data_IF_660632584575
#
_entry.id   IF_660632584575
#
_cell.length_a   1.000
_cell.length_b   1.000
_cell.length_c   1.000
_cell.angle_alpha   90.00
_cell.angle_beta   90.00
_cell.angle_gamma   90.00
#
_symmetry.space_group_name_H-M   'P 1'
#
loop_
_entity.id
_entity.type
_entity.pdbx_description
1 polymer ?
#
# COMPACT_ATOMS: atom_id res chain seq x y z
N UNK A 1 0.22 0.18 18.60
CA UNK A 1 -0.58 -1.19 18.47
C UNK A 1 -1.82 -0.73 18.35
N UNK A 2 -2.39 0.45 19.07
CA UNK A 2 -3.60 1.35 19.00
C UNK A 2 -4.00 1.80 17.62
N UNK A 3 -3.25 2.69 17.52
CA UNK A 3 -3.19 2.86 16.03
C UNK A 3 -4.33 2.78 15.11
N UNK A 4 -4.01 1.30 14.33
CA UNK A 4 -4.82 0.75 13.47
C UNK A 4 -6.25 0.66 13.73
N UNK A 5 -6.07 0.54 14.88
CA UNK A 5 -7.77 0.01 15.79
C UNK A 5 -8.66 1.27 15.82
N UNK A 6 -7.61 2.20 16.24
CA UNK A 6 -8.51 3.37 16.22
C UNK A 6 -8.95 4.20 14.82
N UNK A 7 -8.40 4.23 13.82
CA UNK A 7 -8.15 4.92 12.59
C UNK A 7 -9.36 3.75 12.10
N UNK A 8 -9.61 2.58 12.29
CA UNK A 8 -10.62 2.09 11.73
C UNK A 8 -11.88 2.50 12.89
N UNK A 9 -12.26 2.60 13.51
CA UNK A 9 -13.64 2.60 14.34
C UNK A 9 -13.81 4.29 13.66
N UNK A 10 -12.61 5.54 13.77
CA UNK A 10 -12.83 6.94 13.44
C UNK A 10 -13.10 7.09 12.03
N UNK A 11 -12.71 5.70 11.07
CA UNK A 11 -12.96 6.20 9.74
C UNK A 11 -14.42 5.97 9.49
N UNK A 12 -15.24 4.48 9.97
CA UNK A 12 -16.85 4.33 10.27
C UNK A 12 -17.66 5.80 10.15
N UNK A 13 -17.16 6.24 11.15
CA UNK A 13 -17.89 7.48 11.89
C UNK A 13 -17.33 8.45 11.10
N UNK A 14 -16.43 9.29 10.38
CA UNK A 14 -15.81 9.68 9.38
C UNK A 14 -17.07 10.02 8.19
N UNK A 15 -17.07 8.47 7.56
CA UNK A 15 -17.84 8.43 6.72
C UNK A 15 -18.76 8.52 6.54
N UNK A 16 -19.93 8.01 7.39
CA UNK A 16 -20.95 8.70 8.31
C UNK A 16 -21.07 10.13 8.37
N UNK A 17 -20.36 11.14 8.95
CA UNK A 17 -20.61 12.46 8.72
C UNK A 17 -20.39 13.33 7.81
N UNK A 18 -19.58 12.64 6.83
CA UNK A 18 -19.33 13.33 5.51
C UNK A 18 -20.30 13.11 4.60
N UNK A 19 -20.48 11.75 4.71
CA UNK A 19 -21.93 11.32 3.96
C UNK A 19 -23.72 12.24 4.59
N UNK A 20 -23.47 12.45 5.53
CA UNK A 20 -24.48 13.57 6.09
C UNK A 20 -24.65 14.76 5.89
N UNK A 21 -23.42 15.70 5.83
CA UNK A 21 -23.02 16.38 5.55
C UNK A 21 -23.60 16.69 3.46
N UNK A 22 -22.90 15.83 3.34
CA UNK A 22 -23.14 15.50 1.86
C UNK A 22 -24.45 15.58 1.01
N UNK A 23 -25.42 15.14 1.85
CA UNK A 23 -26.66 14.99 1.84
C UNK A 23 -27.54 16.30 2.31
N UNK A 24 -26.94 16.74 3.36
CA UNK A 24 -27.22 17.96 3.79
C UNK A 24 -27.44 19.21 2.36
N UNK A 25 -26.15 19.18 1.92
CA UNK A 25 -25.63 20.11 1.47
C UNK A 25 -26.37 19.95 -0.26
N UNK A 26 -26.31 18.76 -0.60
CA UNK A 26 -27.13 18.04 -2.02
C UNK A 26 -28.78 19.04 -1.72
N UNK A 27 -29.55 18.62 -0.45
CA UNK A 27 -30.72 19.26 -0.27
C UNK A 27 -30.82 20.96 -0.55
N UNK A 28 -29.64 21.80 0.26
CA UNK A 28 -29.30 22.90 -0.60
C UNK A 28 -29.20 23.42 -1.53
N UNK A 29 -28.82 22.67 -2.44
CA UNK A 29 -28.32 23.09 -3.65
C UNK A 29 -29.46 23.87 -4.33
N UNK A 30 -29.98 25.33 -4.92
CA UNK A 30 -30.96 25.82 -6.50
C UNK A 30 -30.26 24.58 -7.29
N UNK A 31 -31.44 24.44 -7.74
CA UNK A 31 -31.06 23.73 -9.40
C UNK A 31 -30.14 24.92 -10.15
N UNK A 32 -29.45 24.37 -10.66
CA UNK A 32 -29.31 25.55 -12.31
C UNK A 32 -30.33 26.01 -13.11
N UNK A 33 -29.95 27.46 -12.70
CA UNK A 33 -31.21 27.93 -13.79
C UNK A 33 -31.17 28.96 -15.13
N UNK A 34 -29.43 27.72 -15.62
CA UNK A 34 -29.17 27.52 -17.36
C UNK A 34 -28.11 26.67 -17.71
N UNK A 35 -28.18 26.63 -19.03
CA UNK A 35 -26.77 25.88 -19.48
C UNK A 35 -25.17 26.65 -18.98
N UNK A 36 -25.62 27.68 -19.03
CA UNK A 36 -24.39 28.71 -19.07
C UNK A 36 -23.63 28.29 -16.99
N UNK A 37 -24.41 27.88 -16.30
CA UNK A 37 -23.62 27.29 -14.96
C UNK A 37 -23.18 25.84 -15.08
N UNK A 38 -23.75 24.93 -15.84
CA UNK A 38 -23.01 24.17 -16.47
C UNK A 38 -22.11 24.07 -17.17
N UNK A 39 -21.79 24.77 -18.07
CA UNK A 39 -20.52 25.46 -19.19
C UNK A 39 -19.80 26.02 -18.08
N UNK A 40 -19.71 26.71 -17.16
CA UNK A 40 -19.10 27.10 -16.52
C UNK A 40 -18.61 26.61 -14.97
N UNK A 41 -19.03 25.40 -14.92
CA UNK A 41 -18.33 24.01 -13.87
C UNK A 41 -17.91 22.88 -14.49
N UNK A 42 -17.99 23.26 -15.70
CA UNK A 42 -16.86 22.60 -16.13
C UNK A 42 -15.42 23.17 -16.70
N UNK A 43 -15.61 23.96 -17.03
CA UNK A 43 -14.79 24.80 -17.51
C UNK A 43 -13.85 24.84 -15.74
N UNK A 44 -14.36 25.65 -15.14
CA UNK A 44 -14.14 25.90 -13.38
C UNK A 44 -13.13 24.21 -13.03
N UNK A 45 -14.08 23.13 -13.43
CA UNK A 45 -13.32 22.01 -12.77
C UNK A 45 -11.92 21.37 -13.68
N UNK A 46 -11.98 21.95 -15.32
CA UNK A 46 -10.82 21.49 -15.83
C UNK A 46 -9.63 22.20 -15.34
N UNK A 47 -9.83 23.81 -14.99
CA UNK A 47 -9.10 24.64 -14.66
C UNK A 47 -8.34 23.96 -13.13
N UNK A 48 -9.23 23.80 -12.90
CA UNK A 48 -9.07 23.55 -11.30
C UNK A 48 -8.08 22.00 -11.24
N UNK A 49 -8.52 20.75 -11.96
CA UNK A 49 -7.38 20.24 -12.50
C UNK A 49 -5.92 20.22 -12.59
N UNK A 50 -6.21 21.01 -14.04
CA UNK A 50 -4.72 21.56 -14.65
C UNK A 50 -3.92 22.64 -13.91
N UNK A 51 -4.50 23.41 -13.34
CA UNK A 51 -4.24 24.05 -12.12
C UNK A 51 -3.11 23.64 -10.88
N UNK A 52 -3.84 21.96 -10.47
CA UNK A 52 -3.09 21.43 -9.47
C UNK A 52 -1.72 20.73 -9.91
N UNK A 53 -2.38 19.86 -11.08
CA UNK A 53 -1.13 19.60 -12.13
C UNK A 53 0.22 20.14 -12.09
N UNK A 54 -0.43 21.62 -12.57
CA UNK A 54 0.66 22.49 -13.07
C UNK A 54 1.49 23.14 -12.02
N UNK A 55 0.98 23.19 -10.71
CA UNK A 55 1.30 23.05 -9.33
C UNK A 55 1.94 22.22 -8.68
N UNK A 56 1.19 21.21 -8.42
CA UNK A 56 1.90 20.04 -7.53
C UNK A 56 2.62 19.29 -7.89
N UNK A 57 2.71 18.75 -9.51
CA UNK A 57 3.90 17.83 -10.44
C UNK A 57 5.43 18.60 -10.55
N UNK A 58 5.35 19.87 -10.14
CA UNK A 58 6.71 20.26 -10.26
C UNK A 58 7.21 20.34 -9.24
N UNK A 59 6.31 20.87 -7.70
CA UNK A 59 6.55 20.85 -6.28
C UNK A 59 7.18 19.48 -6.58
N UNK A 60 6.07 18.28 -6.15
CA UNK A 60 6.75 17.45 -5.57
C UNK A 60 8.04 16.65 -6.62
N UNK A 61 8.29 16.77 -7.79
CA UNK A 61 8.82 16.66 -8.59
C UNK A 61 10.44 17.31 -7.92
N UNK A 62 10.49 18.47 -7.98
CA UNK A 62 11.65 19.30 -7.16
C UNK A 62 11.61 18.91 -5.78
N UNK A 63 11.11 18.43 -4.95
CA UNK A 63 11.07 17.73 -3.70
C UNK A 63 12.06 16.41 -3.37
N UNK A 64 12.04 16.03 -4.83
CA UNK A 64 13.07 14.85 -5.02
C UNK A 64 12.15 13.74 -5.33
N UNK A 65 10.76 13.34 -5.43
CA UNK A 65 10.19 12.40 -6.09
C UNK A 65 10.77 12.72 -7.26
N UNK A 66 10.61 11.14 -7.45
CA UNK A 66 10.46 10.59 -8.93
C UNK A 66 9.36 11.21 -10.07
N UNK A 67 9.22 11.18 -10.84
CA UNK A 67 8.48 11.64 -12.10
C UNK A 67 7.21 11.20 -12.04
N UNK A 68 7.24 10.19 -12.40
CA UNK A 68 6.05 9.02 -12.21
C UNK A 68 5.04 9.28 -10.42
N UNK A 69 5.70 9.06 -9.80
CA UNK A 69 4.76 8.97 -8.45
C UNK A 69 4.74 10.52 -8.41
N UNK A 70 5.43 11.73 -9.02
CA UNK A 70 4.78 13.04 -9.03
C UNK A 70 3.94 13.42 -9.76
N UNK A 71 3.56 12.67 -10.87
CA UNK A 71 2.33 12.98 -11.26
C UNK A 71 1.02 12.28 -11.47
N UNK A 72 1.09 10.89 -10.71
CA UNK A 72 0.62 10.12 -9.94
C UNK A 72 -0.26 10.18 -8.70
N UNK A 73 0.89 11.20 -7.54
CA UNK A 73 0.32 12.02 -6.44
C UNK A 73 -0.42 13.43 -7.10
N UNK A 74 -0.41 14.17 -8.14
CA UNK A 74 -0.47 15.36 -8.62
C UNK A 74 -1.85 14.98 -9.64
N UNK A 75 -2.23 13.76 -9.95
CA UNK A 75 -3.75 13.31 -10.35
C UNK A 75 -5.01 13.09 -9.50
N UNK A 76 -3.62 11.79 -8.01
CA UNK A 76 -4.88 12.19 -6.93
C UNK A 76 -5.48 13.42 -5.80
N UNK A 77 -4.56 14.55 -6.47
CA UNK A 77 -5.32 15.10 -5.70
C UNK A 77 -5.90 16.64 -6.66
N UNK A 78 -6.01 15.89 -8.09
CA UNK A 78 -6.85 16.68 -9.07
C UNK A 78 -8.02 17.51 -8.64
N UNK A 79 -8.91 16.45 -7.41
CA UNK A 79 -10.27 17.28 -7.21
C UNK A 79 -10.04 18.14 -6.37
N UNK A 80 -11.17 18.71 -6.72
CA UNK A 80 -11.63 20.37 -5.56
C UNK A 80 -11.90 19.66 -4.42
N UNK A 81 -11.31 20.16 -3.05
CA UNK A 81 -11.64 20.30 -2.00
C UNK A 81 -12.92 20.48 -1.47
N UNK A 82 -13.51 19.48 0.05
CA UNK A 82 -14.45 19.82 0.77
C UNK A 82 -14.70 20.92 0.87
N UNK A 83 -13.81 21.40 1.90
CA UNK A 83 -13.79 22.31 2.62
C UNK A 83 -14.05 23.80 1.45
N UNK A 84 -13.79 23.66 0.73
CA UNK A 84 -14.19 24.67 -0.88
C UNK A 84 -16.09 24.81 -0.69
N UNK A 85 -16.67 23.66 -0.54
CA UNK A 85 -17.87 23.72 -0.20
C UNK A 85 -18.40 24.44 0.89
N UNK A 86 -17.77 24.35 1.74
CA UNK A 86 -18.08 25.04 3.27
C UNK A 86 -17.92 26.64 3.07
N UNK A 87 -16.85 26.85 2.84
CA UNK A 87 -16.54 27.89 2.60
C UNK A 87 -17.24 28.62 1.51
N UNK A 88 -18.02 27.89 0.46
CA UNK A 88 -18.92 28.40 -0.42
C UNK A 88 -20.34 28.70 -0.07
N UNK A 89 -20.51 27.93 1.01
CA UNK A 89 -21.56 27.79 1.84
C UNK A 89 -21.54 28.87 2.83
N UNK A 90 -20.67 29.27 3.55
CA UNK A 90 -20.97 30.32 4.11
C UNK A 90 -20.73 31.96 3.75
N UNK A 91 -19.99 31.78 2.04
CA UNK A 91 -19.94 33.11 2.05
C UNK A 91 -21.39 33.25 0.78
N UNK A 92 -22.09 31.74 0.65
CA UNK A 92 -23.62 32.43 0.27
C UNK A 92 -24.36 32.69 1.31
N UNK A 93 -24.43 32.24 2.56
CA UNK A 93 -25.53 32.79 3.65
C UNK A 93 -24.94 34.15 3.89
N UNK A 94 -23.47 34.56 3.50
CA UNK A 94 -23.14 35.92 4.20
C UNK A 94 -23.44 37.07 3.05
N UNK A 95 -23.85 36.65 2.31
CA UNK A 95 -24.35 37.90 0.86
C UNK A 95 -22.84 38.14 -0.17
N UNK A 96 -21.84 37.14 0.46
CA UNK A 96 -20.57 37.83 -0.22
C UNK A 96 -20.49 36.79 -1.82
N UNK A 97 -21.53 36.17 -2.12
CA UNK A 97 -21.26 35.03 -3.59
C UNK A 97 -22.51 35.04 -4.34
N UNK A 98 -22.35 35.20 -5.34
CA UNK A 98 -24.28 34.08 -5.87
C UNK A 98 -24.49 33.51 -5.96
N UNK A 99 -25.77 32.73 -5.98
CA UNK A 99 -26.08 31.43 -5.54
C UNK A 99 -25.81 31.03 -7.04
N UNK A 100 -25.84 31.07 -8.14
CA UNK A 100 -25.27 31.01 -9.25
C UNK A 100 -23.92 30.93 -9.35
N UNK A 101 -22.85 31.65 -8.23
CA UNK A 101 -21.43 31.15 -8.35
C UNK A 101 -21.46 30.20 -7.36
N UNK A 102 -22.01 29.93 -6.26
CA UNK A 102 -22.02 28.85 -5.13
C UNK A 102 -22.65 27.42 -6.31
N UNK A 103 -23.94 27.59 -6.75
CA UNK A 103 -24.28 26.13 -7.69
C UNK A 103 -23.01 26.02 -9.03
N UNK A 104 -22.37 26.87 -9.31
CA UNK A 104 -20.91 26.60 -10.43
C UNK A 104 -19.92 25.93 -9.49
N UNK A 105 -19.91 26.46 -8.19
CA UNK A 105 -18.33 25.46 -7.69
C UNK A 105 -19.12 23.88 -7.02
N UNK A 106 -20.01 23.89 -7.00
CA UNK A 106 -20.31 22.69 -6.36
C UNK A 106 -20.81 21.85 -7.70
N UNK A 107 -21.31 22.05 -8.45
CA UNK A 107 -20.67 21.07 -9.54
C UNK A 107 -19.58 21.29 -10.37
N UNK A 108 -19.06 21.84 -10.03
CA UNK A 108 -17.62 21.68 -10.62
C UNK A 108 -17.38 20.70 -9.61
N UNK A 109 -17.14 20.62 -8.10
CA UNK A 109 -16.81 19.82 -7.31
C UNK A 109 -17.52 18.42 -7.49
N UNK A 110 -18.53 18.13 -7.71
CA UNK A 110 -19.53 16.93 -8.16
C UNK A 110 -18.71 16.37 -9.51
N UNK A 111 -18.29 17.16 -10.75
CA UNK A 111 -17.55 16.83 -11.52
C UNK A 111 -16.09 16.67 -11.50
N UNK A 112 -15.38 16.92 -10.62
CA UNK A 112 -13.86 16.87 -10.19
C UNK A 112 -14.34 15.27 -9.62
N UNK A 113 -14.53 14.89 -8.51
CA UNK A 113 -15.02 14.40 -7.71
C UNK A 113 -15.54 12.59 -8.17
N UNK A 114 -16.75 12.45 -9.40
CA UNK A 114 -16.87 11.95 -10.18
C UNK A 114 -15.58 11.25 -11.19
N UNK A 115 -14.43 12.32 -11.73
CA UNK A 115 -13.56 12.17 -12.78
C UNK A 115 -13.12 11.80 -12.08
N UNK A 116 -12.31 12.10 -10.99
CA UNK A 116 -10.79 11.86 -10.40
C UNK A 116 -10.77 9.82 -9.71
N UNK A 117 -11.20 9.29 -9.50
CA UNK A 117 -11.57 7.63 -9.48
C UNK A 117 -11.37 7.49 -10.80
N UNK A 118 -11.77 8.07 -11.96
CA UNK A 118 -11.50 7.48 -12.91
C UNK A 118 -9.84 7.91 -13.87
N UNK A 119 -9.49 8.98 -13.40
CA UNK A 119 -8.08 9.67 -13.74
C UNK A 119 -7.38 8.69 -13.00
N UNK A 120 -7.36 8.70 -11.74
CA UNK A 120 -6.75 7.76 -10.83
C UNK A 120 -6.00 6.19 -11.50
N UNK A 121 -7.63 5.47 -11.94
CA UNK A 121 -7.03 4.11 -12.87
C UNK A 121 -6.18 4.31 -14.24
N UNK A 122 -6.16 5.98 -14.47
CA UNK A 122 -5.69 5.67 -15.98
C UNK A 122 -4.44 6.83 -15.77
N UNK A 123 -3.81 6.51 -14.53
CA UNK A 123 -2.70 7.40 -13.72
C UNK A 123 -1.61 7.23 -14.80
N UNK A 124 -1.34 5.96 -14.70
CA UNK A 124 -0.22 5.23 -15.52
C UNK A 124 -0.01 5.48 -17.25
N UNK A 125 -1.34 5.28 -18.02
CA UNK A 125 -1.47 5.48 -19.37
C UNK A 125 -1.18 6.78 -19.31
N UNK A 126 -1.69 8.11 -18.29
CA UNK A 126 -1.47 9.27 -18.59
C UNK A 126 -0.20 9.94 -18.46
N UNK A 127 0.71 8.90 -17.43
CA UNK A 127 2.15 9.01 -17.56
C UNK A 127 2.88 8.61 -18.87
N UNK A 128 2.72 8.29 -19.44
CA UNK A 128 3.08 6.91 -20.71
C UNK A 128 3.05 8.17 -21.67
N UNK A 129 1.62 8.40 -21.92
CA UNK A 129 1.51 9.61 -23.28
C UNK A 129 2.23 10.76 -22.74
N UNK A 130 2.18 11.64 -21.25
CA UNK A 130 2.59 13.11 -21.00
C UNK A 130 4.52 12.72 -21.19
N UNK A 131 4.96 11.51 -21.26
CA UNK A 131 6.27 11.53 -20.96
C UNK A 131 7.29 11.60 -21.44
N UNK A 132 6.88 11.90 -22.66
CA UNK A 132 7.48 12.50 -23.99
C UNK A 132 7.64 13.95 -24.12
N UNK A 133 6.40 14.72 -23.63
CA UNK A 133 6.46 16.28 -23.53
C UNK A 133 7.03 16.56 -22.31
N UNK A 134 6.65 16.03 -21.27
CA UNK A 134 7.68 16.03 -20.23
C UNK A 134 9.36 16.26 -19.90
N UNK A 135 9.73 14.87 -20.43
CA UNK A 135 10.86 14.62 -21.04
C UNK A 135 11.54 16.31 -21.78
N UNK A 136 10.62 16.99 -22.59
CA UNK A 136 11.18 17.73 -23.45
C UNK A 136 10.88 19.41 -23.15
N UNK A 137 10.07 19.06 -21.53
CA UNK A 137 9.96 20.63 -20.72
C UNK A 137 11.30 20.63 -19.71
N UNK A 138 12.33 19.68 -19.63
CA UNK A 138 13.28 19.27 -18.73
C UNK A 138 13.02 18.50 -17.46
N UNK A 139 12.36 18.11 -17.51
CA UNK A 139 11.44 16.76 -16.64
C UNK A 139 12.10 15.71 -16.37
N UNK A 140 13.34 15.11 -16.68
CA UNK A 140 13.84 13.94 -17.20
C UNK A 140 13.72 13.34 -15.39
N UNK A 141 13.12 11.60 -15.99
CA UNK A 141 13.38 11.06 -15.06
C UNK A 141 14.69 11.21 -14.39
N UNK A 142 15.15 11.20 -13.31
CA UNK A 142 16.15 10.53 -12.45
C UNK A 142 16.39 9.64 -13.01
N UNK A 143 18.04 9.97 -13.83
CA UNK A 143 18.31 8.68 -14.13
C UNK A 143 18.72 7.45 -12.98
N UNK A 144 17.30 6.85 -13.52
CA UNK A 144 17.35 5.77 -12.59
C UNK A 144 18.20 4.76 -11.93
N UNK A 145 19.29 4.71 -11.18
CA UNK A 145 20.72 3.91 -10.69
C UNK A 145 20.41 2.32 -10.99
N UNK A 146 19.59 2.43 -12.94
CA UNK A 146 19.30 1.42 -13.41
C UNK A 146 20.45 0.53 -13.82
N UNK A 147 21.90 0.95 -13.52
CA UNK A 147 23.28 0.36 -13.92
C UNK A 147 23.67 0.00 -12.40
N UNK A 148 23.45 0.47 -11.16
CA UNK A 148 24.17 0.14 -9.91
C UNK A 148 23.10 -1.34 -9.85
N UNK A 149 23.71 -2.01 -10.35
CA UNK A 149 23.41 -3.83 -9.88
C UNK A 149 22.21 -4.03 -9.87
N UNK A 150 22.13 -4.83 -10.79
CA UNK A 150 20.83 -6.58 -10.87
C UNK A 150 20.95 -7.01 -9.80
N UNK A 151 20.94 -6.67 -9.04
CA UNK A 151 21.64 -7.70 -7.53
C UNK A 151 20.36 -8.52 -7.81
N UNK A 152 20.39 -10.14 -8.26
CA UNK A 152 19.29 -11.03 -7.63
C UNK A 152 19.73 -11.53 -6.42
N UNK A 153 17.97 -11.55 -5.81
CA UNK A 153 17.85 -11.98 -4.27
C UNK A 153 18.04 -13.73 -4.35
N UNK A 154 18.31 -14.20 -3.13
CA UNK A 154 17.61 -15.29 -3.02
C UNK A 154 16.58 -15.83 -2.34
N UNK A 155 16.03 -14.33 -1.39
CA UNK A 155 14.61 -14.36 -0.92
C UNK A 155 14.06 -12.98 -1.29
N UNK A 156 12.91 -12.72 -1.33
CA UNK A 156 12.20 -11.96 -1.46
C UNK A 156 11.30 -11.70 0.03
N UNK A 157 10.73 -11.11 1.15
CA UNK A 157 10.14 -11.02 1.73
C UNK A 157 8.99 -9.90 1.12
N UNK A 158 7.50 -10.41 1.57
CA UNK A 158 6.75 -9.41 0.70
C UNK A 158 5.75 -8.97 2.40
N UNK A 159 5.95 -7.77 2.02
CA UNK A 159 5.43 -7.24 3.39
C UNK A 159 6.08 -7.66 4.98
N UNK A 160 6.07 -6.48 5.80
CA UNK A 160 7.13 -7.07 6.88
C UNK A 160 5.91 -6.38 8.14
N UNK A 161 5.29 -7.65 8.77
CA UNK A 161 5.00 -8.27 10.11
C UNK A 161 5.63 -9.26 11.06
N UNK A 162 4.77 -9.60 12.58
CA UNK A 162 5.14 -10.45 13.30
C UNK A 162 6.07 -11.41 12.61
N UNK A 163 5.14 -12.15 11.33
CA UNK A 163 6.18 -13.58 10.96
C UNK A 163 7.11 -13.07 10.42
N UNK A 164 7.67 -11.94 9.51
CA UNK A 164 8.89 -11.68 9.26
C UNK A 164 9.43 -11.10 9.93
N UNK A 165 9.26 -10.33 10.85
CA UNK A 165 10.52 -10.21 12.16
C UNK A 165 11.25 -11.26 12.81
N UNK A 166 9.99 -12.79 13.03
CA UNK A 166 10.80 -13.71 13.51
C UNK A 166 10.81 -14.77 12.04
N UNK A 167 10.71 -14.56 11.19
CA UNK A 167 11.61 -15.27 9.89
C UNK A 167 13.00 -14.52 10.36
N UNK A 168 13.37 -13.31 10.11
CA UNK A 168 14.53 -12.44 9.56
C UNK A 168 15.34 -12.70 11.27
N UNK A 169 14.79 -12.89 12.37
CA UNK A 169 15.60 -13.52 13.48
C UNK A 169 16.39 -14.64 13.06
N UNK A 170 15.05 -15.76 12.78
CA UNK A 170 15.42 -17.23 13.02
C UNK A 170 16.53 -17.32 11.28
N UNK A 171 16.25 -16.55 10.67
CA UNK A 171 17.43 -16.65 9.31
C UNK A 171 18.64 -16.07 9.84
N UNK A 172 19.24 -14.88 10.61
CA UNK A 172 20.02 -13.84 11.20
C UNK A 172 20.82 -15.16 11.95
N UNK A 173 20.06 -16.48 12.61
CA UNK A 173 20.83 -16.99 13.37
C UNK A 173 21.15 -18.41 12.99
N UNK A 174 20.37 -18.94 12.03
CA UNK A 174 20.85 -20.30 11.44
C UNK A 174 21.55 -20.24 10.16
N UNK A 175 21.11 -18.70 9.10
CA UNK A 175 21.70 -18.94 7.85
C UNK A 175 22.18 -17.26 7.90
N UNK A 176 22.82 -17.14 8.77
CA UNK A 176 23.26 -15.27 8.38
C UNK A 176 23.97 -14.66 7.28
N UNK A 177 24.34 -15.22 6.41
CA UNK A 177 24.99 -15.26 4.80
C UNK A 177 23.35 -14.76 3.93
N UNK A 178 22.09 -15.42 4.21
CA UNK A 178 21.07 -15.17 3.43
C UNK A 178 20.62 -13.49 3.43
N UNK A 179 20.91 -13.38 5.11
CA UNK A 179 20.23 -12.00 5.28
C UNK A 179 20.52 -11.12 4.53
N UNK A 180 22.11 -11.05 3.76
CA UNK A 180 22.56 -9.88 2.67
C UNK A 180 21.95 -10.60 1.18
N UNK A 181 21.65 -11.64 1.27
CA UNK A 181 20.67 -11.68 -0.39
C UNK A 181 19.02 -11.88 0.07
N UNK A 182 18.93 -11.02 0.72
CA UNK A 182 17.51 -11.24 1.06
C UNK A 182 16.99 -9.35 0.72
N UNK A 183 15.87 -9.90 0.30
CA UNK A 183 14.89 -7.70 0.02
C UNK A 183 13.68 -8.09 0.61
N UNK A 184 13.86 -7.45 1.69
CA UNK A 184 11.80 -6.59 1.90
C UNK A 184 11.17 -5.84 1.05
N UNK A 185 10.05 -6.04 1.01
CA UNK A 185 9.56 -4.71 0.32
C UNK A 185 8.04 -4.60 1.28
N UNK A 186 8.10 -3.16 1.59
CA UNK A 186 7.16 -2.82 2.90
C UNK A 186 6.61 -1.40 2.39
N UNK A 187 5.64 -1.24 2.36
CA UNK A 187 5.02 0.69 2.46
C UNK A 187 5.42 1.35 4.24
N UNK A 188 6.03 0.33 5.19
CA UNK A 188 6.26 1.75 6.43
C UNK A 188 7.45 1.86 6.40
N UNK A 189 7.98 2.97 6.10
CA UNK A 189 8.85 3.65 6.14
C UNK A 189 9.65 3.91 7.12
N UNK A 190 9.03 3.78 8.34
CA UNK A 190 9.27 4.10 9.74
C UNK A 190 9.96 2.86 10.14
N UNK A 191 9.74 1.12 9.63
CA UNK A 191 10.21 0.29 9.46
C UNK A 191 11.88 0.00 8.93
N UNK A 192 11.90 0.93 7.77
CA UNK A 192 13.24 0.94 7.29
C UNK A 192 14.66 0.75 7.58
N UNK A 193 14.65 1.23 8.76
CA UNK A 193 16.46 1.72 8.81
C UNK A 193 16.20 0.44 10.09
N UNK A 194 15.37 0.40 10.98
CA UNK A 194 15.29 -0.91 11.54
C UNK A 194 15.69 -2.56 10.70
N UNK A 195 15.02 -2.83 9.79
CA UNK A 195 15.00 -3.56 9.04
C UNK A 195 16.55 -3.86 7.97
N UNK A 196 16.69 -2.65 7.53
CA UNK A 196 17.95 -2.54 7.11
C UNK A 196 19.11 -2.82 7.98
N UNK A 197 19.31 -2.39 9.15
CA UNK A 197 20.24 -2.37 10.53
C UNK A 197 20.26 -4.24 10.90
N UNK A 198 19.33 -5.10 10.24
CA UNK A 198 19.80 -6.49 9.93
C UNK A 198 20.66 -7.09 9.25
N UNK A 199 20.87 -5.79 8.15
CA UNK A 199 21.69 -6.75 6.66
C UNK A 199 21.18 -7.13 5.82
N UNK A 200 19.81 -6.72 5.66
CA UNK A 200 18.96 -7.44 4.49
C UNK A 200 18.62 -5.96 3.80
N UNK A 201 18.35 -5.99 2.18
CA UNK A 201 18.12 -4.92 1.42
C UNK A 201 16.46 -4.44 1.83
N UNK A 202 15.76 -3.47 2.15
CA UNK A 202 15.08 -2.61 2.11
C UNK A 202 14.59 -2.04 1.32
N UNK A 203 13.24 -2.20 0.76
CA UNK A 203 12.95 -1.08 -0.45
C UNK A 203 11.40 -0.68 0.20
N UNK A 204 10.81 0.60 -0.48
CA UNK A 204 9.37 1.02 -0.31
C UNK A 204 8.65 -0.03 -1.32
N UNK A 205 7.88 -0.11 -0.77
CA UNK A 205 6.70 -0.70 -2.16
C UNK A 205 4.82 -0.97 -1.37
N UNK A 206 4.16 -0.97 -2.42
CA UNK A 206 2.99 -1.37 -2.16
C UNK A 206 2.90 -2.44 -2.70
N UNK A 207 2.32 -3.50 -2.02
CA UNK A 207 1.85 -4.81 -2.41
C UNK A 207 0.78 -4.81 -3.24
N UNK A 208 -0.33 -3.79 -3.35
CA UNK A 208 -1.32 -4.12 -4.08
C UNK A 208 -0.94 -3.54 -5.96
N UNK A 209 0.23 -3.30 -5.89
CA UNK A 209 0.96 -2.84 -7.17
C UNK A 209 1.51 -4.06 -7.80
N UNK A 210 1.41 -4.22 -8.99
CA UNK A 210 2.23 -5.53 -9.73
C UNK A 210 3.86 -5.08 -10.16
N UNK A 211 3.79 -3.56 -10.74
CA UNK A 211 4.59 -2.99 -11.39
C UNK A 211 5.82 -2.52 -10.63
N UNK A 212 4.86 -2.08 -8.89
CA UNK A 212 5.78 -1.99 -7.91
C UNK A 212 6.78 -2.96 -7.41
N UNK A 213 6.20 -3.94 -7.31
CA UNK A 213 6.56 -5.48 -7.10
C UNK A 213 8.07 -5.84 -8.39
N UNK A 214 7.79 -5.55 -9.85
CA UNK A 214 8.62 -5.31 -10.36
C UNK A 214 10.08 -4.88 -10.39
N UNK A 215 9.69 -3.59 -10.13
CA UNK A 215 10.48 -2.62 -9.50
C UNK A 215 11.03 -2.69 -8.91
N UNK A 216 10.99 -3.42 -8.02
CA UNK A 216 11.46 -3.89 -5.86
C UNK A 216 12.54 -4.79 -6.53
N UNK A 217 12.43 -5.45 -7.73
CA UNK A 217 13.31 -6.65 -7.62
C UNK A 217 12.86 -8.13 -7.44
N UNK A 218 11.67 -8.03 -7.17
CA UNK A 218 11.02 -9.43 -6.73
C UNK A 218 10.97 -10.40 -8.09
N UNK A 219 11.19 -9.81 -9.47
CA UNK A 219 11.26 -10.16 -10.96
C UNK A 219 12.37 -11.25 -10.91
N UNK A 220 13.45 -11.12 -10.07
CA UNK A 220 14.83 -11.60 -9.63
C UNK A 220 14.94 -12.39 -8.40
N UNK A 221 14.24 -12.36 -7.89
CA UNK A 221 13.87 -13.10 -6.33
C UNK A 221 13.96 -14.94 -6.67
N UNK A 222 14.62 -15.88 -6.30
CA UNK A 222 14.04 -17.26 -6.42
C UNK A 222 13.38 -17.97 -5.82
N UNK A 223 13.16 -17.10 -4.60
CA UNK A 223 11.72 -17.29 -2.72
C UNK A 223 11.28 -16.19 -2.99
N UNK A 224 10.08 -16.07 -2.81
CA UNK A 224 9.39 -14.97 -2.33
C UNK A 224 8.16 -15.42 -1.41
N UNK A 225 8.24 -14.81 -0.23
CA UNK A 225 7.50 -15.46 1.00
C UNK A 225 6.38 -14.02 1.20
N UNK A 226 5.05 -14.69 0.87
CA UNK A 226 4.49 -13.22 1.31
C UNK A 226 3.64 -13.87 3.00
N UNK A 227 4.23 -13.06 3.70
CA UNK A 227 4.52 -12.95 5.38
C UNK A 227 2.91 -12.26 5.67
N UNK A 228 2.69 -11.09 5.25
CA UNK A 228 1.46 -10.34 5.75
C UNK A 228 0.07 -11.41 5.84
N UNK A 229 -0.80 -11.63 6.63
CA UNK A 229 -2.09 -12.52 6.84
C UNK A 229 -2.98 -11.48 6.25
N UNK A 230 -3.76 -11.92 5.37
CA UNK A 230 -5.30 -11.70 4.92
C UNK A 230 -5.66 -9.99 5.56
N UNK A 231 -5.87 -10.84 7.06
CA UNK A 231 -6.61 -9.78 7.82
C UNK A 231 -6.00 -8.41 7.94
N UNK A 232 -4.59 -8.31 8.05
CA UNK A 232 -4.14 -7.44 8.45
C UNK A 232 -3.55 -6.52 6.60
N UNK A 233 -3.85 -7.03 5.37
CA UNK A 233 -3.41 -6.80 4.37
C UNK A 233 -4.71 -5.60 3.79
N UNK A 234 -4.31 -4.29 3.09
CA UNK A 234 -5.54 -3.42 3.06
C UNK A 234 -5.84 -3.48 1.49
N UNK A 235 -6.46 -3.20 0.85
CA UNK A 235 -6.69 -3.36 -0.85
C UNK A 235 -5.95 -4.28 -1.41
N UNK A 236 -5.65 -5.69 -1.13
CA UNK A 236 -5.28 -6.80 -1.51
C UNK A 236 -5.31 -7.78 -1.32
N UNK A 237 -5.23 -9.13 -1.33
CA UNK A 237 -5.04 -10.34 -0.60
C UNK A 237 -3.97 -11.15 -1.40
N UNK A 238 -3.18 -12.34 -0.17
CA UNK A 238 -2.25 -12.60 -0.50
C UNK A 238 -2.83 -14.03 -1.63
N UNK A 239 -3.85 -13.85 -2.05
CA UNK A 239 -4.04 -14.54 -3.51
C UNK A 239 -3.91 -13.98 -5.11
N UNK A 240 -4.40 -12.55 -4.72
CA UNK A 240 -3.82 -11.63 -5.54
C UNK A 240 -2.38 -11.03 -5.91
N UNK A 241 -1.95 -10.96 -4.61
CA UNK A 241 -0.17 -11.04 -4.57
C UNK A 241 0.58 -12.42 -5.33
N UNK A 242 0.32 -13.30 -4.99
CA UNK A 242 0.45 -14.69 -5.40
C UNK A 242 0.59 -14.82 -6.84
N UNK A 243 -0.42 -14.06 -7.67
CA UNK A 243 -0.90 -14.15 -9.10
C UNK A 243 0.06 -13.16 -9.70
N UNK A 244 0.27 -11.96 -9.50
CA UNK A 244 0.88 -10.88 -9.34
C UNK A 244 2.44 -11.37 -9.70
N UNK A 245 2.91 -11.48 -8.38
CA UNK A 245 4.51 -12.64 -7.99
C UNK A 245 4.32 -13.74 -9.46
N UNK A 246 3.33 -14.29 -9.67
CA UNK A 246 3.85 -15.34 -10.15
C UNK A 246 3.75 -14.84 -11.90
N UNK A 247 2.75 -13.84 -12.73
CA UNK A 247 3.18 -13.17 -13.98
C UNK A 247 4.16 -11.86 -14.13
N UNK A 248 4.97 -11.74 -13.30
CA UNK A 248 6.05 -11.03 -13.19
C UNK A 248 7.47 -11.84 -13.10
N UNK A 249 7.29 -12.90 -12.12
CA UNK A 249 8.57 -14.11 -11.94
C UNK A 249 8.18 -15.27 -12.57
N UNK A 250 7.68 -15.81 -13.42
CA UNK A 250 7.65 -17.07 -13.04
C UNK A 250 8.10 -18.47 -12.77
N UNK A 251 9.39 -18.25 -12.17
CA UNK A 251 10.25 -19.62 -11.98
C UNK A 251 10.35 -19.36 -10.76
N UNK A 252 10.11 -18.34 -9.62
CA UNK A 252 9.97 -18.17 -8.42
C UNK A 252 9.25 -19.37 -7.56
N UNK A 253 10.24 -19.76 -6.23
CA UNK A 253 9.17 -20.37 -5.63
C UNK A 253 8.39 -19.16 -4.50
N UNK A 254 7.01 -19.35 -4.69
CA UNK A 254 6.11 -18.92 -3.56
C UNK A 254 5.32 -19.70 -2.44
N UNK A 255 5.88 -18.77 -1.44
CA UNK A 255 5.41 -19.28 -0.14
C UNK A 255 4.85 -18.32 0.31
N UNK A 256 3.48 -19.10 0.58
CA UNK A 256 1.65 -17.94 0.84
C UNK A 256 1.47 -18.71 2.26
N UNK A 257 1.11 -17.03 3.07
CA UNK A 257 0.51 -17.05 4.37
C UNK A 257 -0.86 -17.44 4.30
N UNK A 258 -2.28 -18.57 4.76
CA UNK A 258 -3.01 -17.98 4.77
C UNK A 258 -4.04 -18.07 6.03
N UNK A 259 -4.69 -17.37 6.78
CA UNK A 259 -5.81 -17.53 7.87
C UNK A 259 -6.41 -18.45 7.58
N UNK A 260 -7.60 -18.33 6.83
CA UNK A 260 -8.40 -19.20 7.01
C UNK A 260 -8.13 -20.96 5.72
N UNK A 261 -9.14 -22.32 6.34
CA UNK A 261 -8.42 -23.20 5.45
C UNK A 261 -9.03 -23.43 4.25
N UNK A 262 -10.01 -22.30 3.75
CA UNK A 262 -10.50 -22.46 2.22
C UNK A 262 -9.66 -21.84 1.19
N UNK A 263 -8.80 -20.65 2.10
CA UNK A 263 -7.74 -19.72 1.12
C UNK A 263 -6.28 -20.81 0.85
N UNK A 264 -5.49 -21.69 1.68
CA UNK A 264 -4.90 -22.51 1.00
C UNK A 264 -5.06 -23.44 -0.08
N UNK A 265 -6.72 -23.73 -0.37
CA UNK A 265 -6.72 -24.21 -1.72
C UNK A 265 -6.48 -23.04 -2.67
N UNK A 266 -7.33 -21.78 -2.53
CA UNK A 266 -7.10 -20.85 -3.26
C UNK A 266 -5.85 -20.25 -3.50
N UNK A 267 -5.04 -20.67 -2.96
CA UNK A 267 -3.36 -20.02 -2.87
C UNK A 267 -2.94 -20.63 -3.78
N UNK A 268 -2.88 -22.46 -3.55
CA UNK A 268 -2.14 -23.17 -4.41
C UNK A 268 -3.06 -23.17 -6.13
N UNK A 269 -3.97 -22.71 -6.20
CA UNK A 269 -4.88 -22.48 -7.17
C UNK A 269 -3.83 -20.88 -8.01
N UNK A 270 -3.74 -20.33 -7.32
CA UNK A 270 -3.14 -18.91 -7.62
C UNK A 270 -1.72 -19.18 -8.08
N UNK A 271 -0.81 -20.13 -8.02
CA UNK A 271 0.02 -20.53 -8.00
C UNK A 271 1.08 -20.29 -6.98
N UNK A 272 0.96 -20.64 -5.92
CA UNK A 272 1.93 -20.67 -4.37
C UNK A 272 2.51 -22.20 -4.73
N UNK A 273 3.57 -22.35 -4.04
CA UNK A 273 4.13 -23.70 -4.48
C UNK A 273 4.24 -24.38 -2.55
N UNK A 274 4.31 -23.18 -1.73
CA UNK A 274 3.96 -23.89 -0.60
C UNK A 274 2.80 -23.05 0.19
N UNK A 275 2.19 -23.39 1.05
CA UNK A 275 1.03 -22.78 1.81
C UNK A 275 1.30 -23.16 3.44
N UNK A 276 1.20 -21.68 4.39
CA UNK A 276 1.50 -22.23 5.82
C UNK A 276 0.48 -21.73 6.41
N UNK A 277 -0.07 -22.19 7.58
CA UNK A 277 -1.05 -21.09 8.57
C UNK A 277 -0.38 -21.56 9.94
N UNK A 278 0.10 -20.05 10.20
CA UNK A 278 0.48 -20.26 11.72
C UNK A 278 -0.24 -20.71 12.98
N UNK A 279 -1.60 -21.04 12.69
CA UNK A 279 -2.57 -21.93 13.54
C UNK A 279 -2.31 -23.48 13.60
N UNK A 280 -2.29 -23.55 12.64
CA UNK A 280 -1.81 -24.89 12.42
C UNK A 280 -0.44 -25.35 12.46
N UNK A 281 0.87 -24.79 12.77
CA UNK A 281 2.48 -24.90 12.55
C UNK A 281 2.36 -24.79 14.33
N UNK A 282 1.41 -23.66 15.23
CA UNK A 282 1.25 -23.24 16.21
C UNK A 282 0.84 -24.38 17.15
N UNK A 283 -0.12 -25.19 16.54
CA UNK A 283 -1.33 -26.33 17.57
C UNK A 283 0.16 -27.70 17.16
N UNK A 284 0.90 -28.26 16.32
CA UNK A 284 1.78 -28.69 15.78
C UNK A 284 2.66 -28.60 17.21
N UNK A 285 3.26 -27.71 17.17
CA UNK A 285 4.13 -27.37 18.13
C UNK A 285 3.57 -27.88 19.75
N UNK A 286 2.46 -27.09 20.00
CA UNK A 286 2.38 -27.65 21.19
C UNK A 286 1.43 -29.08 21.53
N UNK A 287 0.73 -29.91 20.51
CA UNK A 287 0.83 -31.32 20.07
C UNK A 287 1.99 -32.10 20.85
N UNK A 288 3.53 -31.62 19.97
CA UNK A 288 4.54 -32.39 20.37
C UNK A 288 4.85 -32.01 22.11
N UNK A 289 4.76 -30.70 22.49
CA UNK A 289 4.59 -30.06 23.75
C UNK A 289 3.77 -30.78 24.52
N UNK A 290 2.38 -31.10 24.41
CA UNK A 290 1.60 -32.18 25.35
C UNK A 290 2.24 -33.36 25.32
N UNK A 291 2.67 -34.48 24.48
CA UNK A 291 3.13 -35.54 24.50
C UNK A 291 3.82 -35.42 25.09
N UNK A 292 5.19 -34.68 25.42
CA UNK A 292 6.01 -34.64 25.99
C UNK A 292 5.98 -34.61 27.72
N UNK A 293 4.76 -33.69 28.04
CA UNK A 293 4.17 -33.04 29.10
C UNK A 293 3.75 -34.52 29.84
N UNK A 294 2.46 -35.52 28.93
CA UNK A 294 2.13 -36.86 28.82
C UNK A 294 3.11 -37.77 29.26
N UNK A 295 3.93 -37.64 28.90
CA UNK A 295 5.40 -38.98 28.88
C UNK A 295 5.96 -38.40 30.07
N UNK A 296 6.30 -37.59 31.10
CA UNK A 296 7.24 -36.51 32.12
C UNK A 296 8.71 -36.27 31.46
N UNK A 297 8.52 -36.15 30.61
CA UNK A 297 9.86 -35.29 29.56
C UNK A 297 9.76 -33.91 29.48
N UNK A 298 8.21 -33.52 29.74
CA UNK A 298 8.57 -32.24 29.34
C UNK A 298 9.89 -30.71 29.69
N UNK A 299 10.13 -31.20 30.76
CA UNK A 299 11.64 -30.51 31.29
C UNK A 299 12.73 -30.52 29.93
N UNK A 300 12.90 -31.82 29.96
CA UNK A 300 14.39 -32.24 28.88
C UNK A 300 14.01 -31.24 27.54
N UNK A 301 12.87 -31.45 27.09
CA UNK A 301 12.14 -31.25 26.12
C UNK A 301 11.82 -29.33 26.13
N UNK A 302 11.60 -28.90 27.49
CA UNK A 302 11.58 -27.14 27.58
C UNK A 302 13.36 -26.88 27.10
N UNK A 303 14.26 -27.75 27.80
CA UNK A 303 15.72 -27.54 27.83
C UNK A 303 16.16 -27.49 26.00
N UNK A 304 15.73 -28.21 25.87
CA UNK A 304 15.90 -29.00 24.16
C UNK A 304 15.51 -27.18 23.19
N UNK A 305 14.28 -27.08 23.31
CA UNK A 305 13.98 -26.27 22.76
C UNK A 305 14.78 -24.59 23.27
N UNK A 306 14.64 -24.04 24.66
CA UNK A 306 15.60 -23.29 25.06
C UNK A 306 16.94 -23.39 24.66
N UNK A 307 17.76 -24.56 24.20
CA UNK A 307 19.16 -24.69 23.79
C UNK A 307 19.00 -24.49 22.25
N UNK A 308 17.98 -24.92 21.23
CA UNK A 308 17.82 -24.48 19.97
C UNK A 308 17.46 -23.05 19.65
N UNK A 309 16.47 -22.72 20.19
CA UNK A 309 16.24 -21.03 20.34
C UNK A 309 16.74 -20.13 20.83
N UNK A 310 17.15 -20.60 22.14
CA UNK A 310 17.53 -19.26 22.85
C UNK A 310 16.57 -18.92 23.96
N UNK A 311 16.86 -18.23 24.83
CA UNK A 311 15.80 -18.03 25.99
C UNK A 311 14.94 -16.70 24.85
N UNK A 312 13.36 -17.04 25.17
CA UNK A 312 12.30 -16.56 24.82
C UNK A 312 12.37 -14.46 24.91
N UNK A 313 12.93 -14.87 26.00
CA UNK A 313 12.95 -12.34 26.67
C UNK A 313 13.98 -12.45 25.96
N UNK A 314 14.91 -13.14 25.45
CA UNK A 314 16.30 -12.10 25.25
C UNK A 314 16.15 -11.98 23.46
N UNK A 315 15.21 -12.48 22.92
CA UNK A 315 15.13 -12.19 21.71
C UNK A 315 14.70 -10.93 21.53
N UNK A 316 15.29 -10.49 20.27
CA UNK A 316 15.11 -9.08 19.61
C UNK A 316 14.26 -9.15 18.06
N UNK A 317 13.77 -9.04 18.24
CA UNK A 317 12.81 -8.56 17.18
C UNK A 317 12.61 -7.30 16.95
N UNK A 318 12.22 -7.27 15.27
CA UNK A 318 11.74 -5.47 14.91
C UNK A 318 10.41 -5.04 15.12
N UNK A 319 9.62 -5.89 15.39
CA UNK A 319 8.01 -5.93 16.00
C UNK A 319 7.70 -6.97 16.81
#
# INVERSE_FOLDING_TARGET
PYSTEIIGKVSVVKDFFVTLFFVGLGMTIPMPDGVNVLVLAVVLAVVAVLARYVVIFPLLYFSGLDRRNSMVTSVRLGQISEFSLVICFLGLQLGHISGELASTVIFAFVITALLTPLMYRKADAIHDHLSGLLGRLGFREPLQKSAAEQKSYSLALLGFHRTASSLLHELGRNNPGLLSQTLVVDFNINLHAKISALGVTVKYGDLCNAETLHHSGVDRARVVVCTIPDDVLKGTSNCNIVKAVRHINPEAIIIANAVELHESRELYEAGADYVFMQRIETARAVEGAIEKALSGELPEYRSSIEAAYGEWHLRKEVM
#
